data_IF_403136959471
#
_entry.id   IF_403136959471
#
_cell.length_a   1.000
_cell.length_b   1.000
_cell.length_c   1.000
_cell.angle_alpha   90.00
_cell.angle_beta   90.00
_cell.angle_gamma   90.00
#
_symmetry.space_group_name_H-M   'P 1'
#
loop_
_entity.id
_entity.type
_entity.pdbx_description
1 polymer ?
#
# COMPACT_ATOMS: atom_id res chain seq x y z
N UNK A 1 61.31 -25.54 -33.14
CA UNK A 1 60.26 -25.98 -32.57
C UNK A 1 60.12 -24.44 -30.99
N UNK A 2 58.70 -24.22 -31.47
CA UNK A 2 58.81 -23.20 -30.83
C UNK A 2 57.15 -23.66 -29.89
N UNK A 3 57.67 -23.77 -28.22
CA UNK A 3 56.27 -24.56 -27.94
C UNK A 3 55.62 -23.46 -27.17
N UNK A 4 54.07 -23.30 -27.74
CA UNK A 4 53.24 -22.58 -27.47
C UNK A 4 52.70 -22.89 -26.02
N UNK A 5 52.83 -22.19 -24.84
CA UNK A 5 52.03 -22.13 -23.64
C UNK A 5 51.10 -21.10 -24.05
N UNK A 6 49.97 -22.44 -23.28
CA UNK A 6 48.50 -21.76 -23.60
C UNK A 6 48.03 -21.83 -22.36
N UNK A 7 47.98 -20.39 -21.96
CA UNK A 7 47.54 -19.77 -20.36
C UNK A 7 46.28 -20.07 -20.47
N UNK A 8 45.43 -20.48 -19.51
CA UNK A 8 44.42 -20.98 -19.46
C UNK A 8 43.77 -19.89 -18.47
N UNK A 9 43.47 -18.66 -18.74
CA UNK A 9 43.06 -18.00 -17.63
C UNK A 9 41.43 -18.16 -17.05
N UNK A 10 41.38 -18.56 -16.14
CA UNK A 10 39.89 -19.65 -15.30
C UNK A 10 39.69 -17.78 -14.99
N UNK A 11 38.50 -17.48 -15.45
CA UNK A 11 37.70 -16.31 -14.76
C UNK A 11 36.68 -16.93 -13.52
N UNK A 12 36.84 -16.82 -12.53
CA UNK A 12 36.42 -16.66 -11.34
C UNK A 12 35.10 -15.86 -11.14
N UNK A 13 34.07 -16.01 -11.87
CA UNK A 13 32.99 -15.34 -11.74
C UNK A 13 32.51 -15.51 -10.19
N UNK A 14 32.77 -14.89 -9.68
CA UNK A 14 31.87 -14.80 -7.78
C UNK A 14 30.50 -14.32 -8.10
N UNK A 15 29.60 -15.32 -8.31
CA UNK A 15 28.24 -14.68 -7.98
C UNK A 15 27.82 -14.55 -6.64
N UNK A 16 27.95 -13.73 -6.32
CA UNK A 16 27.60 -12.36 -4.85
C UNK A 16 26.47 -12.83 -5.03
N UNK A 17 25.92 -13.97 -4.12
CA UNK A 17 24.69 -14.26 -3.75
C UNK A 17 24.20 -12.68 -2.68
N UNK A 18 23.92 -12.40 -2.67
CA UNK A 18 22.79 -11.49 -1.95
C UNK A 18 21.66 -12.27 -1.25
N UNK A 19 21.99 -12.71 -0.24
CA UNK A 19 20.99 -13.08 0.58
C UNK A 19 20.10 -12.33 0.87
N UNK A 20 18.74 -12.08 -0.09
CA UNK A 20 18.19 -10.91 0.07
C UNK A 20 17.01 -11.26 1.40
N UNK A 21 17.13 -10.81 2.52
CA UNK A 21 16.61 -11.18 3.50
C UNK A 21 14.92 -10.81 3.17
N UNK A 22 14.24 -11.80 3.68
CA UNK A 22 13.03 -11.47 3.63
C UNK A 22 12.01 -11.39 5.17
N UNK A 23 10.61 -11.29 5.20
CA UNK A 23 10.08 -11.34 6.44
C UNK A 23 8.71 -11.89 5.76
N UNK A 24 8.15 -13.07 6.88
CA UNK A 24 7.04 -13.90 6.57
C UNK A 24 5.59 -12.83 7.35
N UNK A 25 4.87 -13.02 7.05
CA UNK A 25 4.06 -12.14 7.43
C UNK A 25 2.75 -13.37 7.29
N UNK A 26 2.13 -14.07 8.40
CA UNK A 26 1.39 -14.92 8.20
C UNK A 26 0.03 -14.30 8.89
N UNK A 27 -1.16 -14.42 8.22
CA UNK A 27 -2.55 -14.47 8.47
C UNK A 27 -2.93 -15.49 8.36
N UNK A 28 -3.91 -15.53 9.44
CA UNK A 28 -4.92 -16.92 10.13
C UNK A 28 -6.09 -16.29 10.13
N UNK A 29 -7.24 -17.06 9.11
CA UNK A 29 -8.59 -16.81 9.08
C UNK A 29 -9.23 -17.95 10.12
N UNK A 30 -9.68 -17.88 10.94
CA UNK A 30 -10.54 -19.20 12.50
C UNK A 30 -11.55 -18.93 11.65
N UNK A 31 -11.82 -18.48 10.57
CA UNK A 31 -13.49 -18.55 10.76
C UNK A 31 -13.91 -19.33 9.43
N UNK A 32 -14.93 -20.42 9.32
CA UNK A 32 -16.04 -20.82 8.16
C UNK A 32 -16.45 -20.72 7.57
N UNK A 33 -16.00 -18.87 7.02
CA UNK A 33 -16.14 -17.97 5.62
C UNK A 33 -14.90 -17.50 5.45
N UNK A 34 -14.82 -17.25 4.05
CA UNK A 34 -13.81 -16.58 3.14
C UNK A 34 -13.57 -15.37 3.55
N UNK A 35 -12.34 -14.54 3.93
CA UNK A 35 -12.22 -13.49 4.06
C UNK A 35 -11.22 -13.04 2.71
N UNK A 36 -11.63 -11.49 1.84
CA UNK A 36 -10.96 -10.84 1.20
C UNK A 36 -10.72 -9.96 1.15
N UNK A 37 -9.30 -9.06 1.09
CA UNK A 37 -9.33 -8.00 1.12
C UNK A 37 -9.07 -7.61 2.12
N UNK A 38 -8.75 -8.14 3.76
CA UNK A 38 -9.01 -7.91 4.56
C UNK A 38 -7.76 -6.85 5.65
N UNK A 39 -7.74 -5.78 6.08
CA UNK A 39 -6.77 -5.26 6.19
C UNK A 39 -5.78 -5.32 7.10
N UNK A 40 -5.04 -6.43 6.89
CA UNK A 40 -3.36 -6.38 7.70
C UNK A 40 -2.49 -5.61 8.06
N UNK A 41 -2.34 -5.26 9.39
CA UNK A 41 -1.57 -3.85 9.99
C UNK A 41 0.09 -4.88 10.70
N UNK A 42 1.05 -4.50 9.93
CA UNK A 42 2.18 -5.11 11.06
C UNK A 42 3.18 -3.71 11.23
N UNK A 43 4.12 -3.98 12.46
CA UNK A 43 5.01 -2.69 12.73
C UNK A 43 5.99 -2.32 11.69
N UNK A 44 6.22 -1.03 11.08
CA UNK A 44 6.76 -1.32 10.07
C UNK A 44 8.38 -1.19 10.71
N UNK A 45 8.76 -0.79 12.02
CA UNK A 45 9.97 -0.63 12.73
C UNK A 45 10.04 -2.18 12.82
N UNK A 46 10.02 -3.22 12.60
CA UNK A 46 9.72 -4.32 13.19
C UNK A 46 10.21 -5.33 11.82
N UNK A 47 9.59 -4.78 10.52
CA UNK A 47 10.01 -4.93 9.17
C UNK A 47 11.18 -4.60 9.12
N UNK A 48 11.66 -3.35 9.60
CA UNK A 48 12.94 -2.94 8.67
C UNK A 48 13.98 -3.53 9.74
N UNK A 49 13.80 -3.45 10.77
CA UNK A 49 14.74 -4.81 11.97
C UNK A 49 15.50 -5.55 10.71
N UNK A 50 14.07 -6.37 11.09
CA UNK A 50 14.40 -7.80 10.13
C UNK A 50 15.00 -7.96 8.98
N UNK A 51 14.38 -7.17 8.19
CA UNK A 51 15.07 -6.81 6.97
C UNK A 51 16.64 -6.18 6.64
N UNK A 52 16.67 -5.27 7.53
CA UNK A 52 18.15 -4.85 7.82
C UNK A 52 18.17 -3.44 6.80
N UNK A 53 16.82 -2.96 6.57
CA UNK A 53 16.42 -2.16 5.75
C UNK A 53 17.56 -0.87 5.47
N UNK A 54 17.99 -0.08 4.73
CA UNK A 54 18.54 1.72 4.75
C UNK A 54 17.75 2.18 4.46
N UNK A 55 17.29 3.73 5.60
CA UNK A 55 16.43 4.56 4.94
C UNK A 55 15.69 4.62 4.25
N UNK A 56 16.17 4.55 3.25
CA UNK A 56 15.95 4.85 1.64
C UNK A 56 15.44 3.63 0.86
N UNK A 57 15.23 2.80 1.29
CA UNK A 57 15.31 1.48 0.92
C UNK A 57 13.53 1.03 0.44
N UNK A 58 13.26 0.79 -0.60
CA UNK A 58 11.79 0.25 -0.93
C UNK A 58 11.15 -1.04 -0.34
N UNK A 59 10.65 -1.14 0.11
CA UNK A 59 9.77 -2.67 -0.22
C UNK A 59 8.67 -3.08 -1.06
N UNK A 60 8.47 -4.44 -1.28
CA UNK A 60 7.00 -5.50 -1.77
C UNK A 60 6.47 -6.10 -0.49
N UNK A 61 5.44 -6.31 -0.75
CA UNK A 61 4.71 -7.44 -0.12
C UNK A 61 4.02 -8.09 -1.50
N UNK A 62 4.71 -9.48 -1.38
CA UNK A 62 4.25 -10.45 -2.38
C UNK A 62 3.11 -11.61 -1.68
N UNK A 63 1.99 -11.54 -2.11
CA UNK A 63 1.32 -12.48 -2.01
C UNK A 63 1.86 -14.41 -2.10
N UNK A 64 1.03 -15.41 -1.77
CA UNK A 64 1.45 -17.19 -1.85
C UNK A 64 2.17 -17.04 -3.36
N UNK A 65 1.17 -16.64 -4.71
CA UNK A 65 1.94 -16.51 -6.10
C UNK A 65 3.33 -15.97 -6.34
N UNK A 66 3.52 -14.77 -5.36
CA UNK A 66 4.44 -14.35 -5.65
C UNK A 66 4.38 -13.06 -6.58
N UNK A 67 3.29 -12.52 -6.79
CA UNK A 67 2.52 -11.17 -7.24
C UNK A 67 2.42 -10.25 -6.15
N UNK A 68 3.10 -8.80 -6.32
CA UNK A 68 2.98 -7.60 -5.17
C UNK A 68 1.64 -7.39 -5.29
N UNK A 69 1.01 -7.29 -3.82
CA UNK A 69 0.38 -6.68 -3.42
C UNK A 69 0.43 -4.98 -2.80
N UNK A 70 -0.60 -4.07 -3.37
CA UNK A 70 -0.77 -2.69 -2.63
C UNK A 70 -0.48 -3.18 -1.15
N UNK A 71 0.12 -1.76 -0.94
CA UNK A 71 0.45 -1.93 0.26
C UNK A 71 0.77 -0.11 0.66
N UNK A 72 0.62 0.20 1.87
CA UNK A 72 1.08 1.43 2.52
C UNK A 72 1.87 1.22 3.71
N UNK A 73 2.68 2.88 3.98
CA UNK A 73 3.18 2.86 5.18
C UNK A 73 2.41 4.44 5.82
N UNK A 74 1.93 3.88 7.05
CA UNK A 74 1.08 4.98 7.59
C UNK A 74 1.94 5.80 8.51
N UNK A 75 1.28 7.15 8.93
CA UNK A 75 1.90 8.04 10.13
C UNK A 75 2.47 7.91 11.17
N UNK A 76 1.93 6.21 11.68
CA UNK A 76 2.00 5.57 12.88
C UNK A 76 2.97 4.59 12.86
N UNK A 77 3.65 4.64 11.53
CA UNK A 77 4.71 3.38 11.41
C UNK A 77 4.27 1.86 11.55
N UNK A 78 3.18 1.87 10.94
CA UNK A 78 2.64 0.48 10.63
C UNK A 78 2.59 -0.15 8.72
N UNK A 79 3.23 -0.79 8.32
CA UNK A 79 2.96 -1.44 7.39
C UNK A 79 1.55 -1.88 6.97
N UNK A 80 0.60 -1.66 6.03
CA UNK A 80 -0.77 -2.25 5.91
C UNK A 80 -0.83 -2.89 4.24
N UNK A 81 -1.40 -3.64 4.43
CA UNK A 81 -1.92 -4.03 3.40
C UNK A 81 -3.14 -5.48 3.39
N UNK A 82 -3.93 -5.23 2.10
CA UNK A 82 -5.09 -6.15 2.13
C UNK A 82 -4.23 -7.92 1.78
N UNK A 83 -5.03 -8.67 2.52
CA UNK A 83 -4.71 -9.77 2.54
C UNK A 83 -6.40 -10.59 2.06
N UNK A 84 -6.22 -11.99 1.25
CA UNK A 84 -7.30 -12.51 1.56
C UNK A 84 -6.74 -14.24 1.84
N UNK A 85 -7.73 -14.67 2.87
CA UNK A 85 -7.45 -15.82 3.11
C UNK A 85 -8.81 -16.51 3.54
N UNK A 86 -8.64 -18.14 2.87
CA UNK A 86 -9.48 -18.75 2.85
C UNK A 86 -10.22 -19.41 4.04
N UNK A 87 -11.82 -19.57 4.22
CA UNK A 87 -11.62 -20.43 5.64
C UNK A 87 -11.51 -21.30 6.07
N UNK A 88 -11.21 -21.26 7.10
CA UNK A 88 -10.21 -21.85 8.46
C UNK A 88 -8.74 -22.32 8.01
N UNK A 89 -8.13 -21.32 7.27
CA UNK A 89 -7.04 -21.02 6.82
C UNK A 89 -5.69 -20.23 7.23
N UNK A 90 -4.59 -20.39 6.56
CA UNK A 90 -3.86 -19.43 6.68
C UNK A 90 -3.04 -18.75 5.11
N UNK A 91 -2.68 -18.15 4.91
CA UNK A 91 -2.16 -17.14 4.30
C UNK A 91 -0.60 -16.68 4.52
N UNK A 92 0.73 -17.08 3.73
CA UNK A 92 1.83 -16.27 4.19
C UNK A 92 2.21 -15.06 2.96
N UNK A 93 2.16 -13.76 3.04
CA UNK A 93 2.76 -12.48 2.71
C UNK A 93 4.44 -12.72 2.78
N UNK A 94 4.71 -12.70 1.49
CA UNK A 94 6.58 -11.89 2.01
C UNK A 94 6.74 -10.50 1.96
N UNK A 95 7.88 -9.79 2.67
CA UNK A 95 7.89 -8.62 2.40
C UNK A 95 9.20 -8.49 2.20
N UNK A 96 9.58 -7.98 1.43
CA UNK A 96 11.34 -7.70 1.24
C UNK A 96 11.79 -6.78 0.56
N UNK A 97 13.05 -6.12 0.46
CA UNK A 97 13.57 -5.18 -0.04
C UNK A 97 13.02 -5.25 -1.72
N UNK A 98 12.64 -4.57 -2.80
CA UNK A 98 12.14 -4.19 -4.12
C UNK A 98 11.74 -2.75 -4.47
N UNK A 99 10.89 -2.64 -5.94
CA UNK A 99 10.75 -2.07 -6.02
C UNK A 99 9.25 -1.92 -6.59
N UNK A 100 8.41 -1.46 -5.72
CA UNK A 100 6.86 -1.43 -5.96
C UNK A 100 6.53 -1.36 -7.32
N UNK A 101 5.58 -1.57 -7.74
CA UNK A 101 4.85 -1.53 -9.02
C UNK A 101 3.63 -0.32 -9.13
N UNK A 102 3.17 -0.02 -10.09
CA UNK A 102 2.26 1.51 -9.88
C UNK A 102 1.15 0.36 -9.52
N UNK A 103 -0.02 0.70 -8.28
CA UNK A 103 -0.89 0.02 -8.23
C UNK A 103 -2.02 1.40 -8.63
N UNK A 104 -3.26 1.28 -8.84
CA UNK A 104 -4.65 1.95 -9.18
C UNK A 104 -4.52 2.61 -7.40
N UNK A 105 -5.38 3.70 -7.57
CA UNK A 105 -5.54 4.75 -6.10
C UNK A 105 -6.72 4.31 -6.22
N UNK A 106 -7.18 3.37 -4.84
CA UNK A 106 -8.44 3.00 -5.06
C UNK A 106 -9.57 4.04 -3.71
N UNK A 107 -8.51 4.90 -3.04
CA UNK A 107 -8.84 5.45 -1.89
C UNK A 107 -7.71 6.89 -1.86
N UNK A 108 -8.39 8.00 -2.04
CA UNK A 108 -8.01 9.37 -1.98
C UNK A 108 -8.95 10.25 -0.46
N UNK A 109 -7.88 11.12 -0.08
CA UNK A 109 -8.29 12.26 0.55
C UNK A 109 -7.47 13.83 0.74
N UNK A 110 -7.93 14.66 1.06
CA UNK A 110 -7.69 16.23 1.05
C UNK A 110 -8.55 17.01 1.88
N UNK A 111 -7.84 18.03 2.70
CA UNK A 111 -8.30 19.10 2.89
C UNK A 111 -8.69 20.71 1.84
N UNK A 112 -9.49 21.14 1.38
CA UNK A 112 -9.34 22.12 0.38
C UNK A 112 -9.83 23.36 1.13
N UNK A 113 -8.80 24.49 0.95
CA UNK A 113 -8.84 25.25 1.89
C UNK A 113 -9.34 26.36 0.46
N UNK A 114 -9.70 26.00 -0.28
CA UNK A 114 -10.08 26.88 -1.60
C UNK A 114 -11.65 26.42 -1.50
N UNK A 115 -12.22 25.69 -0.97
CA UNK A 115 -13.58 25.09 -0.73
C UNK A 115 -14.29 25.40 0.76
N UNK A 116 -13.36 26.74 1.69
CA UNK A 116 -13.82 26.76 2.75
C UNK A 116 -13.62 26.10 3.64
N UNK A 117 -12.33 25.23 3.59
CA UNK A 117 -11.96 24.30 4.21
C UNK A 117 -12.24 23.01 4.54
N UNK A 118 -13.19 22.52 3.81
CA UNK A 118 -14.04 21.38 3.47
C UNK A 118 -12.95 20.61 3.42
N UNK A 119 -13.22 18.99 4.13
CA UNK A 119 -12.29 17.88 4.11
C UNK A 119 -13.31 17.02 3.29
N UNK A 120 -12.44 16.34 2.26
CA UNK A 120 -13.51 15.14 1.20
C UNK A 120 -12.33 14.10 1.26
N UNK A 121 -13.24 13.16 0.80
CA UNK A 121 -11.97 11.69 0.94
C UNK A 121 -13.50 10.68 0.53
N UNK A 122 -12.98 10.01 -0.29
CA UNK A 122 -13.78 8.59 -1.64
C UNK A 122 -12.83 7.25 -1.18
N UNK A 123 -13.65 6.66 -1.51
CA UNK A 123 -12.74 5.05 -2.55
C UNK A 123 -13.28 4.67 -3.55
N UNK A 124 -13.02 3.80 -4.08
CA UNK A 124 -13.86 3.11 -5.29
C UNK A 124 -15.34 3.07 -5.51
N UNK A 125 -16.13 2.97 -4.21
CA UNK A 125 -17.67 2.99 -3.99
C UNK A 125 -18.40 3.69 -3.74
N UNK A 126 -17.41 5.15 -2.79
CA UNK A 126 -18.11 6.37 -1.98
C UNK A 126 -17.18 7.34 -1.84
N UNK A 127 -17.94 8.46 -1.68
CA UNK A 127 -16.86 9.97 -1.66
C UNK A 127 -17.84 10.44 -0.27
N UNK A 128 -17.28 11.19 0.45
CA UNK A 128 -17.58 11.50 1.58
C UNK A 128 -16.95 13.25 1.81
N UNK A 129 -17.70 14.53 2.35
CA UNK A 129 -17.20 15.60 2.20
C UNK A 129 -17.96 16.03 3.60
N UNK A 130 -16.74 16.68 4.22
CA UNK A 130 -17.19 17.32 5.80
C UNK A 130 -17.26 18.97 5.66
N UNK A 131 -17.68 19.22 6.01
CA UNK A 131 -18.08 21.04 5.91
C UNK A 131 -16.34 21.63 6.93
N UNK A 132 -15.80 22.68 6.40
CA UNK A 132 -14.91 23.38 7.23
C UNK A 132 -15.31 24.28 7.84
N UNK A 133 -14.44 25.00 9.23
CA UNK A 133 -14.33 26.11 9.80
C UNK A 133 -15.13 27.52 8.98
N UNK A 134 -14.49 27.68 7.84
CA UNK A 134 -14.54 28.87 7.38
C UNK A 134 -15.74 28.78 6.68
N UNK A 135 -16.53 27.80 6.58
CA UNK A 135 -18.02 28.05 5.75
C UNK A 135 -18.90 28.33 7.49
N UNK A 136 -18.57 27.81 8.11
CA UNK A 136 -19.00 28.63 9.81
C UNK A 136 -19.22 29.87 9.84
N UNK A 137 -17.65 30.39 9.61
CA UNK A 137 -17.73 31.44 9.99
C UNK A 137 -18.30 32.40 9.07
N UNK A 138 -18.58 32.20 7.89
CA UNK A 138 -19.92 33.04 6.72
C UNK A 138 -21.25 32.99 7.27
N UNK A 139 -21.34 32.21 8.51
CA UNK A 139 -22.60 32.15 9.21
C UNK A 139 -23.42 30.75 9.05
N UNK A 140 -22.82 30.16 7.96
CA UNK A 140 -23.48 29.18 7.12
C UNK A 140 -23.50 27.61 8.29
N UNK A 141 -24.39 26.92 8.64
CA UNK A 141 -24.73 25.98 9.75
C UNK A 141 -24.72 24.66 8.96
N UNK A 142 -23.76 24.24 8.44
CA UNK A 142 -23.45 22.98 7.66
C UNK A 142 -22.91 21.80 8.38
N UNK A 143 -23.79 21.11 8.98
CA UNK A 143 -23.12 20.29 10.05
C UNK A 143 -23.38 18.93 9.85
N UNK A 144 -22.40 18.25 9.69
CA UNK A 144 -22.01 16.71 9.35
C UNK A 144 -21.59 16.01 8.03
N UNK A 145 -21.57 15.27 7.17
CA UNK A 145 -21.28 14.57 6.06
C UNK A 145 -22.06 14.46 4.76
N UNK A 146 -21.87 14.96 4.02
CA UNK A 146 -22.53 14.56 2.63
C UNK A 146 -22.37 13.34 1.87
N UNK A 147 -22.77 12.53 1.25
CA UNK A 147 -22.67 11.03 1.05
C UNK A 147 -22.24 10.86 -0.67
N UNK A 148 -22.02 10.70 -1.23
CA UNK A 148 -21.86 10.32 -2.61
C UNK A 148 -21.61 9.06 -3.07
N UNK A 149 -22.39 8.50 -3.58
CA UNK A 149 -22.13 7.13 -4.36
C UNK A 149 -21.74 6.96 -5.72
N UNK A 150 -20.77 6.26 -5.91
CA UNK A 150 -20.49 6.08 -7.48
C UNK A 150 -20.83 5.14 -8.03
N UNK A 151 -20.77 5.29 -9.52
CA UNK A 151 -21.61 4.18 -10.13
C UNK A 151 -20.36 3.66 -11.00
N UNK A 152 -19.82 2.45 -10.18
CA UNK A 152 -18.85 1.25 -10.95
C UNK A 152 -17.69 1.79 -11.24
N UNK A 153 -17.14 3.35 -11.03
CA UNK A 153 -16.31 3.61 -11.30
C UNK A 153 -14.89 3.79 -9.78
N UNK A 154 -13.73 3.33 -10.30
CA UNK A 154 -12.32 3.58 -9.11
C UNK A 154 -11.91 4.79 -9.55
N UNK A 155 -12.36 5.71 -10.63
CA UNK A 155 -11.52 7.17 -10.40
C UNK A 155 -11.75 8.23 -9.10
N UNK A 156 -10.73 8.89 -9.04
CA UNK A 156 -10.98 9.84 -7.86
C UNK A 156 -12.05 11.09 -8.64
N UNK A 157 -13.01 11.62 -8.16
CA UNK A 157 -14.06 12.15 -8.56
C UNK A 157 -14.60 13.34 -7.17
N UNK A 158 -13.02 13.52 -6.03
CA UNK A 158 -13.33 14.79 -5.00
C UNK A 158 -13.19 16.15 -6.22
N UNK A 159 -12.33 16.26 -7.40
CA UNK A 159 -12.59 17.47 -7.61
C UNK A 159 -13.87 17.65 -8.25
N UNK A 160 -14.60 17.00 -8.61
CA UNK A 160 -15.89 17.05 -9.41
C UNK A 160 -16.62 17.53 -8.19
N UNK A 161 -16.83 17.08 -7.12
CA UNK A 161 -17.72 17.15 -5.86
C UNK A 161 -17.96 18.41 -5.43
N UNK A 162 -17.20 19.64 -5.91
CA UNK A 162 -17.10 21.15 -5.86
C UNK A 162 -18.06 21.49 -6.48
N UNK A 163 -18.76 20.63 -8.09
CA UNK A 163 -19.68 21.67 -8.80
C UNK A 163 -21.43 21.42 -8.47
N UNK A 164 -21.85 21.05 -6.91
CA UNK A 164 -22.89 20.76 -6.59
C UNK A 164 -23.31 21.95 -5.52
N UNK A 165 -23.63 22.54 -5.80
CA UNK A 165 -24.19 23.59 -5.71
C UNK A 165 -25.30 24.31 -6.00
#
# INVERSE_FOLDING_TARGET
MRNFLLLCMAALCCLACNDSKIVTVTVTNPLAMDRSDEMVEVSMTEISNLLNLADTAQIVVLNVEGEQVPYQVTYDDKLIFPATVAANASAAYTVQAGTPVDVEVRACGRQYPERLDDMAWENDLVGFRAYGPALQARGERGFGYDLFTKRGTAAPVLEDLSLIH
#
